data_IF_082329534444
#
_entry.id   IF_082329534444
#
_cell.length_a   1.000
_cell.length_b   1.000
_cell.length_c   1.000
_cell.angle_alpha   90.00
_cell.angle_beta   90.00
_cell.angle_gamma   90.00
#
_symmetry.space_group_name_H-M   'P 1'
#
loop_
_entity.id
_entity.type
_entity.pdbx_description
1 polymer ?
#
# COMPACT_ATOMS: atom_id res chain seq x y z
N UNK A 1 58.20 0.65 -17.47
CA UNK A 1 57.26 1.29 -17.84
C UNK A 1 55.66 -0.10 -17.43
N UNK A 2 55.78 -1.13 -17.80
CA UNK A 2 55.14 -1.88 -17.93
C UNK A 2 53.85 -2.80 -16.88
N UNK A 3 54.65 -2.81 -15.26
CA UNK A 3 54.33 -3.27 -14.53
C UNK A 3 53.28 -2.76 -13.49
N UNK A 4 52.96 -1.71 -13.83
CA UNK A 4 52.01 -1.05 -12.65
C UNK A 4 50.05 -0.95 -13.34
N UNK A 5 50.08 -1.58 -14.42
CA UNK A 5 48.68 -1.15 -15.03
C UNK A 5 47.86 -2.52 -14.57
N UNK A 6 48.47 -3.23 -14.00
CA UNK A 6 47.83 -4.72 -13.79
C UNK A 6 47.26 -4.17 -12.51
N UNK A 7 47.28 -3.39 -11.43
CA UNK A 7 46.50 -3.59 -10.21
C UNK A 7 45.45 -2.73 -9.87
N UNK A 8 45.05 -1.77 -10.71
CA UNK A 8 44.45 -0.69 -10.66
C UNK A 8 43.03 -1.33 -11.63
N UNK A 9 43.19 -2.34 -12.59
CA UNK A 9 42.07 -2.80 -13.36
C UNK A 9 41.20 -3.79 -12.41
N UNK A 10 42.30 -4.33 -11.35
CA UNK A 10 41.54 -5.51 -10.67
C UNK A 10 40.41 -4.79 -9.05
N UNK A 11 41.00 -3.15 -9.14
CA UNK A 11 40.09 -2.63 -8.03
C UNK A 11 39.33 -2.08 -8.55
N UNK A 12 39.15 -1.77 -9.77
CA UNK A 12 37.59 -1.22 -10.32
C UNK A 12 36.54 -2.36 -10.83
N UNK A 13 37.15 -3.53 -10.83
CA UNK A 13 36.43 -4.86 -11.05
C UNK A 13 35.52 -4.69 -9.40
N UNK A 14 35.28 -5.02 -8.46
CA UNK A 14 35.19 -4.98 -7.33
C UNK A 14 34.08 -4.18 -6.65
N UNK A 15 34.11 -2.53 -7.30
CA UNK A 15 33.10 -1.77 -7.05
C UNK A 15 31.42 -1.92 -8.07
N UNK A 16 31.64 -2.53 -9.46
CA UNK A 16 30.72 -2.44 -9.75
C UNK A 16 30.49 -3.93 -9.82
N UNK A 17 30.45 -5.32 -8.96
CA UNK A 17 29.86 -6.26 -8.77
C UNK A 17 28.99 -6.36 -7.61
N UNK A 18 28.80 -5.31 -6.77
CA UNK A 18 27.57 -5.40 -5.76
C UNK A 18 26.54 -4.84 -6.13
N UNK A 19 26.16 -4.51 -7.63
CA UNK A 19 24.72 -3.95 -7.75
C UNK A 19 24.12 -5.98 -8.23
N UNK A 20 24.28 -6.83 -7.03
CA UNK A 20 23.52 -8.05 -7.54
C UNK A 20 22.46 -7.59 -7.15
N UNK A 21 21.03 -7.99 -8.36
CA UNK A 21 20.14 -7.33 -8.49
C UNK A 21 19.13 -7.89 -7.38
N UNK A 22 19.43 -6.60 -6.01
CA UNK A 22 18.65 -7.12 -5.48
C UNK A 22 16.87 -7.11 -5.73
N UNK A 23 15.95 -8.17 -5.63
CA UNK A 23 14.74 -8.24 -6.10
C UNK A 23 13.56 -7.51 -5.21
N UNK A 24 14.51 -6.65 -4.47
CA UNK A 24 13.49 -5.79 -2.99
C UNK A 24 14.24 -4.51 -3.56
N UNK A 25 13.90 -3.08 -3.77
CA UNK A 25 14.66 -1.70 -4.10
C UNK A 25 14.36 -0.91 -3.06
N UNK A 26 14.99 -0.09 -2.70
CA UNK A 26 14.71 1.14 -1.67
C UNK A 26 13.34 1.33 -2.77
N UNK A 27 12.27 2.32 -1.72
CA UNK A 27 11.62 3.55 -1.85
C UNK A 27 12.39 4.62 -2.65
N UNK A 28 11.91 5.05 -4.18
CA UNK A 28 12.27 5.96 -4.30
C UNK A 28 11.54 7.20 -3.79
N UNK A 29 12.20 7.93 -3.92
CA UNK A 29 11.74 9.38 -3.43
C UNK A 29 10.58 9.72 -4.31
N UNK A 30 9.85 10.79 -3.58
CA UNK A 30 8.00 11.10 -3.81
C UNK A 30 8.24 11.62 -4.89
N UNK A 31 7.60 11.91 -6.56
CA UNK A 31 7.43 11.94 -7.35
C UNK A 31 7.12 13.77 -7.27
N UNK A 32 8.27 15.00 -7.89
CA UNK A 32 7.76 16.11 -7.88
C UNK A 32 6.53 16.42 -7.99
N UNK A 33 5.76 17.27 -7.43
CA UNK A 33 4.23 17.39 -7.56
C UNK A 33 3.81 18.98 -7.02
N UNK A 34 3.18 19.93 -8.27
CA UNK A 34 2.65 21.18 -7.53
C UNK A 34 2.34 21.29 -5.63
N UNK A 35 3.02 21.90 -5.55
CA UNK A 35 2.30 22.25 -4.22
C UNK A 35 1.17 22.58 -3.28
N UNK A 36 0.67 23.41 -4.32
CA UNK A 36 -0.81 23.81 -4.16
C UNK A 36 -1.52 22.72 -4.69
N UNK A 37 -1.47 21.79 -5.54
CA UNK A 37 -2.26 21.34 -5.93
C UNK A 37 -2.43 19.49 -4.41
N UNK A 38 -1.33 19.34 -4.31
CA UNK A 38 -0.43 18.57 -3.16
C UNK A 38 -1.57 19.18 -1.68
N UNK A 39 -1.49 20.75 -1.35
CA UNK A 39 -2.35 20.92 -0.38
C UNK A 39 -3.64 20.90 -0.79
N UNK A 40 -3.99 21.11 -2.20
CA UNK A 40 -5.42 20.94 -1.92
C UNK A 40 -6.17 19.48 -2.03
N UNK A 41 -4.89 18.57 -2.34
CA UNK A 41 -5.37 17.19 -2.03
C UNK A 41 -5.63 16.80 -0.76
N UNK A 42 -4.37 17.44 0.05
CA UNK A 42 -4.65 17.39 1.51
C UNK A 42 -5.96 17.93 2.34
N UNK A 43 -6.21 18.72 1.95
CA UNK A 43 -7.87 19.23 2.79
C UNK A 43 -8.88 18.67 1.90
N UNK A 44 -8.95 18.06 0.67
CA UNK A 44 -9.94 17.28 0.17
C UNK A 44 -10.01 16.21 0.76
N UNK A 45 -8.99 15.18 1.20
CA UNK A 45 -8.59 14.10 1.74
C UNK A 45 -9.34 13.90 3.04
N UNK A 46 -9.47 15.13 3.78
CA UNK A 46 -10.11 14.96 5.00
C UNK A 46 -11.57 15.77 4.51
N UNK A 47 -11.86 16.28 3.71
CA UNK A 47 -12.91 16.90 3.70
C UNK A 47 -14.42 15.86 3.70
N UNK A 48 -15.05 15.67 4.82
CA UNK A 48 -16.20 15.25 5.00
C UNK A 48 -17.58 15.58 3.84
N UNK A 49 -17.15 17.03 3.09
CA UNK A 49 -18.25 17.41 2.27
C UNK A 49 -18.37 16.03 1.06
N UNK A 50 -17.56 15.60 0.69
CA UNK A 50 -17.13 14.32 0.28
C UNK A 50 -18.36 13.28 0.31
N UNK A 51 -18.30 12.95 1.40
CA UNK A 51 -19.69 11.94 1.63
C UNK A 51 -21.39 12.51 1.71
N UNK A 52 -22.00 11.58 1.46
CA UNK A 52 -23.79 11.59 1.07
C UNK A 52 -24.31 12.68 2.60
N UNK A 53 -23.72 12.28 3.40
CA UNK A 53 -24.25 12.25 5.01
C UNK A 53 -23.40 13.70 5.53
N UNK A 54 -22.07 13.80 5.16
CA UNK A 54 -20.65 14.69 5.48
C UNK A 54 -20.19 14.32 6.88
N UNK A 55 -19.98 13.12 7.00
CA UNK A 55 -19.58 12.34 8.06
C UNK A 55 -18.49 11.53 7.84
N UNK A 56 -18.41 11.28 6.58
CA UNK A 56 -16.85 10.70 6.02
C UNK A 56 -15.83 11.29 5.22
N UNK A 57 -14.44 10.70 5.20
CA UNK A 57 -13.59 11.73 4.78
C UNK A 57 -13.12 10.65 4.22
N UNK A 58 -11.78 10.65 3.28
CA UNK A 58 -10.70 9.58 3.09
C UNK A 58 -9.96 9.19 4.03
N UNK A 59 -9.61 10.21 4.72
CA UNK A 59 -8.75 10.00 6.39
C UNK A 59 -9.52 9.25 7.33
N UNK A 60 -11.08 8.56 7.20
CA UNK A 60 -11.57 8.47 8.25
C UNK A 60 -11.80 6.75 8.46
N UNK A 61 -11.10 6.25 6.99
CA UNK A 61 -10.84 5.12 6.64
C UNK A 61 -9.01 4.62 6.25
N UNK A 62 -8.55 5.98 6.32
CA UNK A 62 -7.06 5.85 5.77
C UNK A 62 -6.90 6.64 6.96
N UNK A 63 -6.64 6.33 7.91
CA UNK A 63 -5.51 7.55 8.73
C UNK A 63 -4.27 7.85 8.80
N UNK A 64 -3.77 8.70 8.30
CA UNK A 64 -2.37 8.60 8.25
C UNK A 64 -1.58 8.42 9.38
N UNK A 65 -1.60 8.98 10.91
CA UNK A 65 -1.32 8.91 11.75
C UNK A 65 -0.76 7.42 12.29
N UNK A 66 -1.37 6.69 11.49
CA UNK A 66 -1.81 5.04 12.50
C UNK A 66 -1.71 4.06 10.64
N UNK A 67 -0.35 4.47 9.84
CA UNK A 67 -0.34 3.63 8.40
C UNK A 67 -1.50 4.31 7.57
N UNK A 68 -1.99 4.75 7.68
CA UNK A 68 -3.02 5.41 6.32
C UNK A 68 -4.29 4.11 6.05
N UNK A 69 -4.52 3.74 6.59
CA UNK A 69 -5.46 2.55 7.30
C UNK A 69 -6.01 2.37 8.23
N UNK A 70 -7.35 2.46 8.23
CA UNK A 70 -8.48 1.80 9.27
C UNK A 70 -7.53 0.46 10.01
N UNK A 71 -7.52 0.90 12.14
CA UNK A 71 -7.16 -0.33 12.63
C UNK A 71 -8.29 -1.56 12.79
N UNK A 72 -9.63 -1.18 12.01
CA UNK A 72 -10.68 -2.54 12.77
C UNK A 72 -10.35 -3.56 11.31
N UNK A 73 -11.09 -4.58 11.34
CA UNK A 73 -11.06 -5.52 10.77
C UNK A 73 -11.99 -5.27 8.96
N UNK A 74 -12.84 -4.10 8.93
CA UNK A 74 -13.61 -3.75 7.93
C UNK A 74 -13.86 -2.21 8.20
N UNK A 75 -14.02 -1.59 7.40
CA UNK A 75 -14.43 0.25 7.65
C UNK A 75 -15.19 0.31 7.42
N UNK A 76 -15.82 1.76 8.41
CA UNK A 76 -17.12 1.57 9.24
C UNK A 76 -17.54 3.46 7.76
N UNK A 77 -18.10 2.88 7.33
CA UNK A 77 -18.51 4.18 6.31
C UNK A 77 -20.25 4.85 6.81
N UNK A 78 -20.99 5.88 6.06
CA UNK A 78 -21.84 6.59 6.01
C UNK A 78 -23.26 5.55 7.07
N UNK A 79 -23.76 6.22 7.67
CA UNK A 79 -24.55 5.76 9.26
C UNK A 79 -24.32 4.68 9.64
N UNK A 80 -23.13 4.50 9.77
CA UNK A 80 -22.24 3.56 10.64
C UNK A 80 -22.01 2.24 9.98
N UNK A 81 -22.47 1.82 8.94
CA UNK A 81 -22.36 0.40 7.70
C UNK A 81 -21.04 -0.20 7.46
N UNK A 82 -20.83 -1.18 7.58
CA UNK A 82 -19.79 -1.85 7.82
C UNK A 82 -19.31 -2.60 6.73
N UNK A 83 -18.02 -2.23 6.29
CA UNK A 83 -17.68 -2.70 4.68
C UNK A 83 -17.51 -4.01 4.67
N UNK A 84 -17.15 -4.41 3.80
CA UNK A 84 -16.96 -5.93 3.65
C UNK A 84 -15.43 -6.57 3.08
N UNK A 85 -14.73 -5.57 3.20
CA UNK A 85 -13.32 -5.75 2.63
C UNK A 85 -12.46 -4.56 3.31
N UNK A 86 -11.28 -5.34 3.88
CA UNK A 86 -10.20 -4.22 4.64
C UNK A 86 -9.39 -3.25 4.00
N UNK A 87 -10.00 -2.13 4.21
CA UNK A 87 -9.43 -0.84 4.21
C UNK A 87 -7.68 -1.19 3.87
N UNK A 88 -6.78 -0.90 2.78
CA UNK A 88 -5.10 -0.74 2.36
C UNK A 88 -4.79 0.42 2.61
N UNK A 89 -3.47 0.27 3.17
CA UNK A 89 -3.05 1.75 3.17
C UNK A 89 -2.97 2.79 2.15
N UNK A 90 -2.83 3.88 1.85
CA UNK A 90 -2.47 4.93 1.07
C UNK A 90 -0.93 4.93 1.09
N UNK A 91 -0.34 4.97 2.16
CA UNK A 91 1.29 5.00 2.04
C UNK A 91 1.94 4.33 0.79
N UNK A 92 2.63 4.57 -0.43
CA UNK A 92 3.51 4.27 -0.97
C UNK A 92 2.21 3.56 -2.32
N UNK A 93 0.77 3.89 -2.34
CA UNK A 93 -0.52 3.21 -3.08
C UNK A 93 0.32 3.61 -4.46
N UNK A 94 1.05 4.75 -4.48
CA UNK A 94 1.47 5.23 -5.88
C UNK A 94 2.10 4.33 -6.18
N UNK A 95 3.18 3.52 -6.10
CA UNK A 95 3.48 2.56 -6.37
C UNK A 95 3.20 1.34 -7.03
N UNK A 96 1.78 1.03 -6.87
CA UNK A 96 0.87 -0.09 -7.01
C UNK A 96 0.92 0.33 -8.95
N UNK A 97 1.03 -0.70 -9.24
CA UNK A 97 0.51 -1.28 -10.89
C UNK A 97 -0.63 -1.14 -10.99
N UNK A 98 -1.55 -1.33 -10.22
CA UNK A 98 -3.25 -1.05 -9.99
C UNK A 98 -4.06 -0.29 -8.35
N UNK A 99 -4.88 -0.30 -8.76
CA UNK A 99 -5.63 0.16 -7.51
C UNK A 99 -6.87 -0.80 -6.91
N UNK A 100 -7.05 -1.29 -5.59
CA UNK A 100 -7.92 -1.94 -4.75
C UNK A 100 -7.27 -3.65 -4.92
N UNK A 101 -7.64 -4.04 -3.85
CA UNK A 101 -7.52 -5.39 -3.90
C UNK A 101 -7.65 -6.45 -5.19
N UNK A 102 -8.40 -6.53 -6.10
CA UNK A 102 -8.39 -6.75 -7.86
C UNK A 102 -7.94 -6.25 -8.17
N UNK A 103 -7.49 -5.23 -8.46
CA UNK A 103 -6.74 -4.59 -9.72
C UNK A 103 -7.82 -4.00 -10.76
N UNK A 104 -8.97 -2.96 -10.06
CA UNK A 104 -10.26 -3.06 -10.94
C UNK A 104 -10.28 -1.67 -11.63
N UNK A 105 -8.86 -0.73 -11.19
CA UNK A 105 -8.55 0.52 -11.71
C UNK A 105 -7.43 0.48 -11.57
N UNK A 106 -6.62 1.43 -12.54
CA UNK A 106 -4.92 1.97 -12.97
C UNK A 106 -4.19 2.50 -12.29
N UNK A 107 -4.64 4.11 -11.77
CA UNK A 107 -4.77 4.92 -11.53
C UNK A 107 -5.12 5.37 -10.18
N UNK A 108 -4.68 6.31 -9.41
CA UNK A 108 -5.15 7.21 -7.83
C UNK A 108 -6.58 7.98 -8.35
N UNK A 109 -6.23 8.39 -9.60
CA UNK A 109 -7.94 9.42 -10.11
C UNK A 109 -8.68 8.74 -10.24
N UNK A 110 -8.69 7.36 -10.82
CA UNK A 110 -9.66 6.52 -11.26
C UNK A 110 -10.13 5.69 -9.88
N UNK A 111 -9.47 5.62 -8.74
CA UNK A 111 -9.68 4.88 -7.98
C UNK A 111 -10.51 5.49 -6.77
N UNK A 112 -10.51 7.03 -6.93
CA UNK A 112 -11.56 7.87 -5.94
C UNK A 112 -12.74 7.78 -6.58
N UNK A 113 -13.70 6.91 -7.46
CA UNK A 113 -15.06 7.08 -8.31
C UNK A 113 -15.38 5.97 -6.95
N UNK A 114 -14.49 4.84 -6.97
CA UNK A 114 -14.93 3.65 -6.06
C UNK A 114 -15.87 4.58 -4.67
N UNK A 115 -14.81 4.65 -3.40
CA UNK A 115 -15.38 5.40 -1.99
C UNK A 115 -16.62 5.94 -2.27
N UNK A 116 -16.26 7.22 -3.27
CA UNK A 116 -16.99 8.36 -3.43
C UNK A 116 -18.01 7.20 -3.56
N UNK A 117 -18.86 6.47 -4.47
CA UNK A 117 -20.20 6.30 -4.79
C UNK A 117 -20.53 4.71 -4.07
N UNK A 118 -19.75 3.88 -3.39
CA UNK A 118 -20.29 3.24 -2.63
C UNK A 118 -20.75 3.18 -1.68
N UNK A 119 -22.18 2.66 -1.44
CA UNK A 119 -23.17 2.80 -0.40
C UNK A 119 -22.67 2.23 1.38
N UNK A 120 -21.19 1.48 1.16
CA UNK A 120 -21.28 0.89 2.23
C UNK A 120 -19.73 2.04 2.82
N UNK A 121 -19.47 3.11 2.11
CA UNK A 121 -18.71 3.88 2.10
C UNK A 121 -19.03 5.21 2.40
N UNK A 122 -18.84 6.25 1.33
CA UNK A 122 -19.32 7.52 1.45
C UNK A 122 -20.51 8.17 0.78
N UNK A 123 -21.23 7.29 -0.03
CA UNK A 123 -22.64 6.82 -0.48
C UNK A 123 -22.85 8.45 -1.02
N UNK A 124 -22.06 8.59 -1.92
CA UNK A 124 -21.98 10.24 -2.41
C UNK A 124 -22.49 10.47 -4.18
N UNK A 125 -22.37 11.46 -5.15
CA UNK A 125 -22.09 11.23 -6.00
C UNK A 125 -21.21 12.90 -6.61
N UNK A 126 -21.06 12.65 -7.73
CA UNK A 126 -20.17 14.19 -8.02
C UNK A 126 -21.29 15.29 -8.43
N UNK A 127 -22.80 15.33 -9.11
CA UNK A 127 -23.56 16.31 -8.90
C UNK A 127 -23.19 16.96 -7.40
N UNK A 128 -23.46 15.79 -6.44
CA UNK A 128 -23.61 16.55 -4.87
C UNK A 128 -22.39 16.99 -4.53
N UNK A 129 -21.56 16.43 -4.77
CA UNK A 129 -20.20 16.79 -4.64
C UNK A 129 -19.36 18.17 -4.97
N UNK A 130 -19.46 18.33 -6.35
CA UNK A 130 -19.59 19.78 -6.69
C UNK A 130 -19.86 21.11 -6.67
N UNK A 131 -21.76 20.37 -6.35
CA UNK A 131 -22.59 21.70 -6.09
C UNK A 131 -22.32 22.61 -4.36
N UNK A 132 -21.51 21.00 -3.37
CA UNK A 132 -20.86 21.04 -2.02
C UNK A 132 -19.82 22.55 -2.13
N UNK A 133 -18.69 21.73 -3.16
CA UNK A 133 -17.44 22.15 -3.45
C UNK A 133 -17.72 23.88 -4.15
N UNK A 134 -18.15 24.09 -4.69
CA UNK A 134 -18.69 25.09 -5.23
C UNK A 134 -19.66 26.08 -5.10
N UNK A 135 -19.90 26.24 -3.30
CA UNK A 135 -21.00 26.63 -2.35
C UNK A 135 -19.76 26.82 -1.21
N UNK A 136 -18.23 26.84 -1.67
CA UNK A 136 -16.95 27.26 -0.99
C UNK A 136 -16.43 28.01 -1.88
N UNK A 137 -16.40 29.60 -1.19
CA UNK A 137 -15.68 30.57 -2.00
C UNK A 137 -14.52 30.27 -2.01
N UNK A 138 -13.86 30.09 -0.82
CA UNK A 138 -12.43 29.84 -0.53
C UNK A 138 -11.83 28.43 -1.50
N UNK A 139 -12.62 27.45 -1.22
CA UNK A 139 -12.05 26.12 -2.36
C UNK A 139 -12.53 26.40 -3.22
N UNK A 140 -12.75 27.18 -3.96
CA UNK A 140 -13.15 27.54 -5.70
C UNK A 140 -12.00 28.31 -5.38
N UNK A 141 -11.97 29.30 -5.04
CA UNK A 141 -10.47 30.05 -5.24
C UNK A 141 -9.41 29.85 -5.46
N UNK A 142 -9.27 28.82 -4.51
CA UNK A 142 -8.05 27.44 -4.31
C UNK A 142 -7.27 26.52 -5.77
N UNK A 143 -9.08 26.33 -5.90
CA UNK A 143 -9.52 25.23 -7.33
C UNK A 143 -8.94 26.54 -8.60
N UNK A 144 -9.10 27.62 -8.70
CA UNK A 144 -8.76 28.22 -9.74
C UNK A 144 -7.47 28.57 -9.73
N UNK A 145 -7.29 29.16 -8.66
CA UNK A 145 -5.36 29.60 -8.48
C UNK A 145 -4.46 28.33 -9.16
N UNK A 146 -5.09 26.86 -8.95
CA UNK A 146 -4.34 25.78 -9.51
C UNK A 146 -4.73 25.65 -11.12
N UNK A 147 -5.98 25.35 -11.46
CA UNK A 147 -6.46 24.82 -12.50
C UNK A 147 -6.96 25.94 -13.56
N UNK A 148 -7.11 27.19 -13.31
CA UNK A 148 -7.18 28.68 -13.95
C UNK A 148 -9.24 27.93 -14.91
N UNK A 149 -9.47 26.82 -14.48
CA UNK A 149 -11.08 27.09 -14.96
C UNK A 149 -11.82 26.55 -13.28
N UNK A 150 -13.43 26.44 -13.95
CA UNK A 150 -14.29 26.39 -13.12
C UNK A 150 -14.25 24.47 -12.46
N UNK A 151 -14.30 24.44 -11.03
CA UNK A 151 -14.38 23.27 -9.99
C UNK A 151 -15.36 22.18 -10.87
N UNK A 152 -14.52 21.60 -11.22
CA UNK A 152 -15.07 19.91 -11.79
C UNK A 152 -14.63 18.70 -11.03
N UNK A 153 -15.31 17.48 -11.59
CA UNK A 153 -14.94 16.12 -10.77
C UNK A 153 -12.98 15.39 -10.71
N UNK A 154 -13.15 16.33 -12.46
CA UNK A 154 -11.11 15.74 -12.23
C UNK A 154 -10.61 16.69 -11.95
N UNK A 155 -10.88 17.66 -11.58
CA UNK A 155 -9.81 18.49 -10.77
C UNK A 155 -9.56 17.61 -9.55
N UNK A 156 -10.79 17.58 -8.70
CA UNK A 156 -10.91 17.22 -7.37
C UNK A 156 -10.22 15.46 -7.40
N UNK A 157 -10.20 14.58 -8.43
CA UNK A 157 -9.32 13.22 -8.27
C UNK A 157 -8.14 13.76 -8.66
N UNK A 158 -7.47 14.82 -9.64
CA UNK A 158 -6.15 15.38 -10.07
C UNK A 158 -5.43 15.96 -8.48
N UNK A 159 -6.36 16.03 -7.58
CA UNK A 159 -5.61 16.78 -6.65
C UNK A 159 -5.65 15.71 -5.16
N UNK A 160 -6.41 14.69 -5.02
CA UNK A 160 -6.55 13.90 -4.26
C UNK A 160 -5.17 12.90 -4.87
N UNK A 161 -5.18 12.86 -6.12
CA UNK A 161 -3.79 11.88 -6.32
C UNK A 161 -2.69 12.70 -5.82
N UNK A 162 -2.31 13.86 -6.73
CA UNK A 162 -1.10 14.56 -6.11
C UNK A 162 -1.06 14.49 -4.98
N UNK A 163 -1.90 14.79 -4.02
CA UNK A 163 -1.56 14.61 -2.61
C UNK A 163 -1.25 12.50 -2.34
N UNK A 164 -1.78 11.87 -2.57
CA UNK A 164 -1.66 10.63 -2.65
C UNK A 164 0.05 9.99 -2.99
N UNK A 165 0.35 10.76 -4.23
CA UNK A 165 1.38 10.29 -5.10
C UNK A 165 2.84 11.27 -3.43
N UNK A 166 2.60 11.75 -2.87
CA UNK A 166 3.37 12.27 -1.67
C UNK A 166 3.46 11.55 -0.44
N UNK A 167 2.78 10.56 -0.52
CA UNK A 167 2.44 9.93 1.02
C UNK A 167 3.47 8.57 0.60
N UNK A 168 4.82 8.83 0.43
CA UNK A 168 5.68 7.91 0.15
C UNK A 168 7.03 7.87 1.69
N UNK A 169 7.05 6.36 1.66
CA UNK A 169 7.30 6.08 3.04
C UNK A 169 8.98 5.56 2.62
N UNK A 170 9.97 6.53 2.61
CA UNK A 170 11.19 6.72 2.74
C UNK A 170 12.15 6.44 4.15
N UNK A 171 13.35 6.00 4.27
CA UNK A 171 14.79 5.89 5.01
C UNK A 171 14.16 5.04 5.84
N UNK A 172 13.49 3.69 5.72
CA UNK A 172 13.41 2.68 6.42
C UNK A 172 14.70 1.99 6.75
N UNK A 173 14.57 1.38 7.58
CA UNK A 173 15.86 0.56 8.47
C UNK A 173 16.31 -0.19 7.58
N UNK A 174 15.96 -1.10 6.41
CA UNK A 174 15.87 -1.92 5.70
C UNK A 174 16.66 -1.42 3.96
N UNK A 175 15.98 0.50 3.78
CA UNK A 175 16.42 0.75 2.82
C UNK A 175 18.01 1.58 3.22
N UNK A 176 17.95 1.72 4.19
CA UNK A 176 19.49 2.47 4.61
C UNK A 176 20.32 1.29 4.72
N UNK A 177 19.94 0.02 4.89
CA UNK A 177 20.73 -1.20 4.57
C UNK A 177 20.97 -1.70 3.36
N UNK A 178 19.95 -1.33 2.35
CA UNK A 178 20.20 -1.60 0.90
C UNK A 178 21.08 -0.72 0.64
N UNK A 179 21.24 0.36 0.81
CA UNK A 179 22.11 1.63 0.56
C UNK A 179 23.58 1.75 1.12
N UNK A 180 23.82 0.56 1.74
CA UNK A 180 25.53 0.37 2.29
C UNK A 180 25.25 0.93 3.77
N UNK A 181 24.73 1.06 4.63
CA UNK A 181 24.28 1.41 6.09
C UNK A 181 24.28 -0.40 7.05
N UNK A 182 25.24 -1.20 6.85
CA UNK A 182 25.11 -2.21 7.35
C UNK A 182 25.33 -2.26 8.75
N UNK A 183 24.82 -1.54 9.59
CA UNK A 183 23.69 -1.16 11.06
C UNK A 183 22.53 -1.03 11.44
N UNK A 184 21.98 -0.59 9.56
CA UNK A 184 20.87 0.01 9.50
C UNK A 184 19.74 -1.33 10.61
N UNK A 185 19.93 -2.31 10.37
CA UNK A 185 19.28 -3.63 11.10
C UNK A 185 20.14 -4.49 11.02
N UNK A 186 19.39 -5.07 13.01
CA UNK A 186 19.69 -6.27 13.20
C UNK A 186 19.88 -7.57 12.65
N UNK A 187 20.67 -7.98 13.45
CA UNK A 187 21.21 -9.87 12.88
C UNK A 187 20.03 -10.56 12.49
N UNK A 188 19.01 -10.28 13.55
CA UNK A 188 17.54 -10.95 13.54
C UNK A 188 16.93 -10.19 12.22
N UNK A 189 17.02 -9.12 11.85
CA UNK A 189 16.31 -8.55 11.07
C UNK A 189 17.17 -9.16 8.76
N UNK A 190 18.43 -9.47 9.25
CA UNK A 190 19.21 -9.92 8.47
C UNK A 190 18.59 -11.79 7.99
N UNK A 191 18.78 -12.25 9.46
CA UNK A 191 18.06 -13.59 9.20
C UNK A 191 16.42 -14.03 8.75
N UNK A 192 15.46 -12.88 9.25
CA UNK A 192 14.66 -12.75 9.01
C UNK A 192 14.48 -12.39 6.86
N UNK A 193 15.04 -11.95 6.36
CA UNK A 193 15.27 -11.76 5.30
C UNK A 193 15.97 -12.70 4.62
N UNK A 194 16.91 -13.41 5.09
CA UNK A 194 17.32 -14.91 4.35
C UNK A 194 15.78 -15.80 4.32
N UNK A 195 15.52 -15.74 5.18
CA UNK A 195 14.55 -16.34 5.30
C UNK A 195 13.55 -16.36 3.94
N UNK A 196 13.11 -15.28 4.54
CA UNK A 196 11.53 -14.38 3.50
C UNK A 196 12.40 -14.79 2.04
N UNK A 197 14.23 -14.50 1.45
CA UNK A 197 14.62 -15.10 0.48
C UNK A 197 14.40 -16.92 -0.01
N UNK A 198 14.58 -17.65 1.03
CA UNK A 198 14.96 -18.84 0.70
C UNK A 198 13.32 -19.67 0.76
N UNK A 199 12.21 -19.55 1.60
CA UNK A 199 11.48 -19.89 1.61
C UNK A 199 10.46 -19.39 0.14
N UNK A 200 11.00 -18.21 -0.51
CA UNK A 200 10.21 -17.92 -1.30
C UNK A 200 9.60 -16.93 -1.88
N UNK A 201 9.02 -16.19 -0.32
CA UNK A 201 8.00 -15.03 -0.62
C UNK A 201 8.48 -13.82 -1.58
N UNK A 202 9.48 -13.58 -1.89
CA UNK A 202 10.15 -12.69 -2.62
C UNK A 202 9.79 -12.95 -3.55
N UNK A 203 9.30 -14.23 -4.21
CA UNK A 203 8.77 -14.31 -5.93
C UNK A 203 7.61 -13.65 -6.15
N UNK A 204 6.63 -13.19 -5.15
CA UNK A 204 5.31 -12.44 -5.05
C UNK A 204 5.38 -10.57 -4.68
N UNK A 205 6.47 -10.45 -3.34
CA UNK A 205 6.74 -9.69 -2.43
C UNK A 205 7.95 -9.29 -2.64
N UNK A 206 7.86 -8.17 -4.09
CA UNK A 206 9.43 -7.82 -4.56
C UNK A 206 9.42 -6.37 -5.25
N UNK A 207 10.81 -5.53 -5.76
CA UNK A 207 10.60 -4.36 -6.10
C UNK A 207 10.29 -3.08 -4.75
N UNK A 208 9.82 -2.30 -5.09
CA UNK A 208 10.51 -0.89 -4.20
C UNK A 208 9.09 -0.64 -3.13
N UNK A 209 7.86 -1.15 -3.16
CA UNK A 209 7.08 -1.74 -2.14
C UNK A 209 6.99 -2.85 -1.77
N UNK A 210 7.76 -3.64 -2.10
CA UNK A 210 7.71 -5.13 -1.62
C UNK A 210 6.47 -5.77 -1.82
N UNK A 211 5.77 -5.73 -2.95
CA UNK A 211 4.94 -6.24 -3.76
C UNK A 211 3.78 -5.05 -4.30
N UNK A 212 2.59 -4.81 -4.58
CA UNK A 212 1.83 -4.08 -5.20
C UNK A 212 2.39 -4.22 -6.90
N UNK A 213 3.07 -4.53 -7.47
CA UNK A 213 3.48 -4.70 -8.91
C UNK A 213 3.01 -5.92 -9.36
N UNK A 214 2.24 -6.51 -8.74
CA UNK A 214 1.26 -8.11 -9.70
C UNK A 214 0.59 -8.75 -9.12
N UNK A 215 -0.32 -9.62 -10.08
CA UNK A 215 -1.76 -10.18 -8.79
C UNK A 215 -0.63 -11.70 -8.87
N UNK A 216 -1.33 -12.41 -8.09
CA UNK A 216 -1.10 -13.86 -7.51
C UNK A 216 -2.42 -14.46 -7.46
N UNK A 217 -2.49 -15.64 -7.33
CA UNK A 217 -3.59 -16.41 -6.40
C UNK A 217 -3.93 -16.77 -4.64
N UNK A 218 -4.29 -16.54 -4.01
CA UNK A 218 -4.79 -16.55 -2.82
C UNK A 218 -4.33 -18.20 -2.88
N UNK A 219 -3.95 -18.58 -2.01
CA UNK A 219 -4.04 -20.55 -1.37
C UNK A 219 -3.56 -20.82 -2.60
N UNK A 220 -2.35 -21.00 -3.10
CA UNK A 220 -1.99 -21.64 -4.43
C UNK A 220 -1.83 -22.91 -4.25
N UNK A 221 -1.19 -23.26 -2.82
CA UNK A 221 -1.31 -24.82 -2.74
C UNK A 221 -2.33 -25.68 -1.20
N UNK A 222 -2.81 -24.57 -1.04
CA UNK A 222 -3.95 -24.78 0.43
C UNK A 222 -4.96 -23.88 0.01
N UNK A 223 -6.47 -24.88 -0.17
CA UNK A 223 -7.77 -23.46 -0.59
C UNK A 223 -7.95 -22.44 1.13
N UNK A 224 -7.25 -21.30 0.71
CA UNK A 224 -8.19 -20.06 1.19
C UNK A 224 -9.07 -19.73 0.96
N UNK A 225 -9.83 -20.59 2.07
CA UNK A 225 -11.63 -19.92 2.04
C UNK A 225 -11.88 -19.75 3.36
N UNK A 226 -12.41 -18.83 3.84
CA UNK A 226 -13.15 -17.87 5.39
C UNK A 226 -14.12 -17.66 5.18
N UNK A 227 -14.76 -17.71 4.17
CA UNK A 227 -16.22 -16.56 3.85
C UNK A 227 -16.97 -16.37 5.15
N UNK A 228 -17.61 -15.61 5.86
CA UNK A 228 -18.21 -15.37 7.16
C UNK A 228 -19.97 -14.58 6.57
N UNK A 229 -19.55 -14.22 5.20
CA UNK A 229 -21.15 -13.67 4.40
C UNK A 229 -21.05 -13.91 3.09
N UNK A 230 -22.09 -13.83 2.16
CA UNK A 230 -22.15 -13.69 0.69
C UNK A 230 -21.02 -12.64 0.20
N UNK A 231 -21.66 -11.10 0.89
CA UNK A 231 -20.86 -10.49 0.50
C UNK A 231 -19.48 -10.36 0.31
N UNK A 232 -18.73 -11.15 1.74
CA UNK A 232 -17.28 -11.35 1.54
C UNK A 232 -17.17 -12.71 0.30
N UNK A 233 -17.79 -13.23 0.47
CA UNK A 233 -17.67 -14.27 -0.61
C UNK A 233 -17.33 -13.40 -2.12
N UNK A 234 -18.16 -12.55 -2.13
CA UNK A 234 -18.57 -11.99 -3.76
C UNK A 234 -17.05 -11.14 -3.50
N UNK A 235 -16.58 -10.20 -2.95
CA UNK A 235 -15.31 -9.56 -3.09
C UNK A 235 -13.80 -10.79 -2.97
N UNK A 236 -14.22 -12.30 -2.02
CA UNK A 236 -13.30 -12.56 -2.04
C UNK A 236 -12.82 -13.28 -4.02
N UNK A 237 -13.54 -13.36 -4.48
CA UNK A 237 -13.47 -14.10 -6.08
C UNK A 237 -12.28 -12.67 -6.60
N UNK A 238 -12.23 -11.60 -5.98
CA UNK A 238 -11.22 -11.04 -6.30
C UNK A 238 -11.33 -10.48 -7.92
N UNK A 239 -9.81 -10.72 -8.66
CA UNK A 239 -10.06 -10.54 -9.77
C UNK A 239 -11.03 -11.36 -11.00
N UNK A 240 -11.79 -12.08 -10.59
CA UNK A 240 -12.54 -12.87 -11.02
C UNK A 240 -13.98 -11.89 -11.18
N UNK A 241 -14.23 -10.92 -10.68
CA UNK A 241 -15.27 -9.98 -10.40
C UNK A 241 -15.00 -8.61 -11.71
N UNK A 242 -13.69 -8.68 -12.11
CA UNK A 242 -13.18 -7.14 -13.12
C UNK A 242 -13.30 -8.36 -14.13
N UNK A 243 -13.01 -9.49 -14.50
CA UNK A 243 -12.75 -10.13 -15.16
C UNK A 243 -13.74 -11.54 -16.36
N UNK A 244 -14.48 -11.67 -15.30
CA UNK A 244 -14.97 -13.13 -15.86
C UNK A 244 -14.35 -14.40 -15.91
N UNK A 245 -13.29 -14.19 -15.71
CA UNK A 245 -12.57 -15.52 -16.00
C UNK A 245 -12.17 -16.28 -15.12
N UNK A 246 -12.91 -17.14 -15.25
CA UNK A 246 -12.52 -18.60 -14.03
C UNK A 246 -10.88 -18.48 -13.63
N UNK A 247 -10.04 -18.37 -14.37
CA UNK A 247 -9.19 -18.51 -13.80
C UNK A 247 -8.22 -17.73 -12.98
N UNK A 248 -9.15 -16.24 -12.55
CA UNK A 248 -8.51 -15.28 -12.09
C UNK A 248 -9.52 -15.65 -10.80
N UNK A 249 -10.36 -16.78 -10.62
CA UNK A 249 -11.01 -16.78 -9.21
C UNK A 249 -10.05 -16.90 -8.19
N UNK A 250 -10.33 -16.33 -7.12
CA UNK A 250 -9.34 -16.16 -5.90
C UNK A 250 -7.39 -15.13 -6.39
N UNK A 251 -8.07 -14.09 -7.58
CA UNK A 251 -6.67 -13.88 -7.63
C UNK A 251 -6.83 -11.98 -7.58
N UNK A 252 -5.47 -11.71 -6.76
CA UNK A 252 -5.52 -10.62 -6.40
C UNK A 252 -3.97 -9.81 -6.09
N UNK A 253 -4.10 -8.70 -6.22
CA UNK A 253 -3.13 -7.58 -6.27
C UNK A 253 -2.25 -8.09 -5.07
N UNK A 254 -1.25 -8.31 -5.55
CA UNK A 254 0.13 -8.88 -3.95
C UNK A 254 0.46 -7.54 -3.27
N UNK A 255 -0.10 -7.67 -2.14
CA UNK A 255 -0.47 -6.01 -1.27
C UNK A 255 0.83 -5.73 -0.89
N UNK A 256 1.82 -4.13 -1.34
CA UNK A 256 2.93 -3.98 -0.44
C UNK A 256 3.00 -3.98 1.11
N UNK A 257 4.17 -4.87 1.32
CA UNK A 257 5.22 -4.49 2.98
C UNK A 257 5.31 -4.19 3.69
N UNK A 258 5.44 -2.68 3.24
CA UNK A 258 6.01 -1.15 3.51
C UNK A 258 5.29 -0.91 4.53
N UNK A 259 4.06 -1.45 4.79
CA UNK A 259 3.26 -0.96 6.58
C UNK A 259 2.81 -1.85 7.13
N UNK A 260 2.85 -3.46 6.47
CA UNK A 260 2.55 -4.47 7.31
C UNK A 260 2.48 -4.40 8.75
N UNK A 261 3.88 -4.02 9.30
CA UNK A 261 4.11 -4.58 10.63
C UNK A 261 3.13 -3.10 11.70
N UNK A 262 2.52 -2.52 10.92
CA UNK A 262 1.16 -1.05 11.71
C UNK A 262 -0.41 -1.78 11.49
N UNK A 263 -0.31 -3.57 10.96
CA UNK A 263 -1.26 -3.75 11.09
C UNK A 263 -2.17 -4.78 11.96
N UNK A 264 -3.26 -4.54 12.40
CA UNK A 264 -4.15 -4.93 13.27
C UNK A 264 -4.37 -6.32 12.71
N UNK A 265 -4.66 -6.23 11.68
CA UNK A 265 -5.41 -7.40 10.69
C UNK A 265 -5.14 -7.60 9.34
N UNK A 266 -4.99 -8.51 8.80
CA UNK A 266 -4.12 -8.81 8.10
C UNK A 266 -4.76 -9.66 6.63
N UNK A 267 -4.86 -9.67 5.03
CA UNK A 267 -5.43 -10.14 4.17
C UNK A 267 -6.46 -9.48 3.83
N UNK A 268 -7.05 -9.28 2.73
CA UNK A 268 -8.51 -8.58 2.42
C UNK A 268 -10.07 -8.91 3.31
N UNK A 269 -9.74 -9.95 4.17
CA UNK A 269 -10.91 -10.79 4.97
C UNK A 269 -10.07 -10.38 6.40
N UNK A 270 -9.43 -9.70 6.85
CA UNK A 270 -8.80 -9.80 8.02
C UNK A 270 -9.02 -11.23 8.58
N UNK A 271 -8.62 -11.79 8.29
CA UNK A 271 -8.45 -13.35 8.95
C UNK A 271 -7.68 -13.33 9.67
N UNK A 272 -6.23 -13.02 9.29
CA UNK A 272 -5.25 -12.89 10.53
C UNK A 272 -5.62 -11.76 11.25
N UNK A 273 -5.06 -11.43 12.99
CA UNK A 273 -5.10 -11.42 13.67
C UNK A 273 -3.55 -10.85 14.42
N UNK A 274 -2.38 -11.07 13.54
CA UNK A 274 -0.81 -10.58 13.91
C UNK A 274 -0.15 -10.88 12.67
N UNK A 275 0.91 -10.29 12.61
CA UNK A 275 1.99 -10.08 11.41
C UNK A 275 2.49 -11.48 11.82
N UNK A 276 2.81 -12.86 12.66
CA UNK A 276 3.55 -13.88 12.66
C UNK A 276 2.58 -14.62 11.85
N UNK A 277 0.89 -14.56 12.57
CA UNK A 277 -0.19 -15.69 12.46
C UNK A 277 -0.14 -15.60 10.75
N UNK A 278 -0.48 -14.29 10.24
CA UNK A 278 -0.33 -13.92 8.75
C UNK A 278 0.86 -14.59 7.61
N UNK A 279 2.16 -14.61 8.44
CA UNK A 279 3.37 -15.02 8.12
C UNK A 279 3.35 -16.37 7.99
N UNK A 280 2.51 -16.97 8.73
CA UNK A 280 2.73 -18.52 8.98
C UNK A 280 1.54 -19.02 7.90
N UNK A 281 0.21 -18.43 8.03
CA UNK A 281 -0.57 -18.71 6.77
C UNK A 281 -0.10 -18.52 5.59
N UNK A 282 0.48 -17.46 5.20
CA UNK A 282 1.41 -17.07 3.69
C UNK A 282 2.36 -18.79 3.19
N UNK A 283 3.37 -18.33 4.34
CA UNK A 283 3.92 -19.86 4.50
C UNK A 283 3.19 -21.45 3.82
N UNK A 284 2.71 -21.37 4.89
CA UNK A 284 1.05 -22.97 4.34
C UNK A 284 0.39 -23.05 3.12
N UNK A 285 -0.30 -21.88 3.07
CA UNK A 285 -1.08 -21.50 1.98
C UNK A 285 -0.17 -21.08 0.36
N UNK A 286 0.51 -20.67 0.24
CA UNK A 286 1.39 -19.79 -0.96
C UNK A 286 2.17 -21.42 -1.14
N UNK A 287 2.90 -21.75 -0.04
CA UNK A 287 4.65 -22.18 -0.30
C UNK A 287 4.53 -23.71 0.14
N UNK A 288 3.29 -24.20 0.80
CA UNK A 288 3.35 -25.81 1.60
C UNK A 288 4.92 -25.61 2.78
N UNK A 289 4.92 -24.72 3.61
CA UNK A 289 5.95 -24.55 3.94
C UNK A 289 5.25 -24.76 5.78
N UNK A 290 5.90 -25.41 6.00
CA UNK A 290 5.59 -24.82 7.80
C UNK A 290 6.56 -24.12 8.53
N UNK A 291 6.05 -23.26 9.23
CA UNK A 291 7.18 -22.29 10.04
C UNK A 291 7.74 -22.81 11.63
N UNK A 292 8.71 -22.58 12.41
CA UNK A 292 8.88 -22.38 13.25
C UNK A 292 8.21 -21.33 14.05
N UNK A 293 7.83 -21.21 14.73
CA UNK A 293 7.73 -19.39 15.84
C UNK A 293 8.88 -18.61 15.36
N UNK A 294 9.80 -19.29 15.68
CA UNK A 294 11.16 -17.96 15.91
C UNK A 294 11.51 -18.13 13.99
N UNK A 295 11.13 -19.14 12.98
CA UNK A 295 11.51 -18.41 12.25
C UNK A 295 10.62 -17.31 11.60
N UNK A 296 9.13 -17.28 12.04
CA UNK A 296 7.88 -16.32 11.43
C UNK A 296 8.27 -15.01 12.11
N UNK A 297 8.74 -15.14 13.35
CA UNK A 297 9.35 -13.68 14.02
C UNK A 297 10.52 -13.32 13.77
N UNK A 298 11.55 -14.10 13.12
CA UNK A 298 12.56 -13.79 12.78
C UNK A 298 11.83 -12.99 10.90
N UNK A 299 11.37 -13.65 10.38
CA UNK A 299 10.67 -12.76 9.34
C UNK A 299 9.68 -11.95 9.50
N UNK A 300 9.15 -11.42 10.58
CA UNK A 300 8.39 -10.51 11.29
C UNK A 300 9.43 -9.28 11.27
N UNK A 301 9.90 -9.58 11.79
CA UNK A 301 11.46 -8.35 12.19
C UNK A 301 12.05 -7.94 10.76
N UNK A 302 12.48 -8.67 10.10
CA UNK A 302 12.35 -8.20 8.95
C UNK A 302 11.61 -7.17 8.08
N UNK A 303 9.77 -7.92 8.19
CA UNK A 303 8.87 -6.91 7.82
C UNK A 303 9.10 -5.45 8.60
N UNK A 304 9.30 -5.74 9.67
CA UNK A 304 9.18 -4.31 10.78
C UNK A 304 10.29 -3.23 9.85
N UNK A 305 11.41 -3.88 9.23
CA UNK A 305 12.56 -3.53 9.38
C UNK A 305 12.22 -2.66 7.50
N UNK A 306 10.86 -2.81 6.97
CA UNK A 306 10.45 -2.34 5.73
C UNK A 306 9.99 -1.21 6.29
N UNK A 307 9.35 -1.00 7.50
CA UNK A 307 8.69 0.99 7.79
C UNK A 307 9.55 2.03 7.54
N UNK A 308 9.08 2.78 6.77
CA UNK A 308 9.87 4.21 6.54
C UNK A 308 9.14 5.25 7.85
N UNK A 309 9.67 6.45 7.12
CA UNK A 309 9.24 7.45 7.86
C UNK A 309 8.57 8.74 6.80
N UNK A 310 7.30 9.28 7.27
CA UNK A 310 6.55 9.75 6.30
C UNK A 310 6.16 10.97 7.70
N UNK A 311 6.19 12.25 7.61
CA UNK A 311 6.36 13.15 8.49
C UNK A 311 4.53 13.21 8.97
N UNK A 312 3.66 12.58 8.24
CA UNK A 312 2.47 12.29 8.47
C UNK A 312 1.98 11.41 9.13
N UNK A 313 3.30 10.37 9.70
CA UNK A 313 2.80 9.06 10.05
C UNK A 313 3.38 9.36 11.36
N UNK A 314 2.43 9.44 12.24
CA UNK A 314 3.22 9.49 14.00
C UNK A 314 3.13 8.03 14.64
N UNK A 315 2.43 6.85 14.49
CA UNK A 315 2.80 5.81 14.98
C UNK A 315 4.17 5.27 14.78
N UNK A 316 4.48 4.91 15.80
CA UNK A 316 5.99 4.08 15.75
C UNK A 316 6.34 2.87 16.18
N UNK A 317 6.99 2.09 15.40
CA UNK A 317 6.81 0.74 15.88
C UNK A 317 7.28 0.55 17.39
N UNK A 318 6.57 -0.07 18.02
CA UNK A 318 6.94 -0.16 19.76
C UNK A 318 7.84 -1.34 19.84
N UNK A 319 9.56 -0.78 20.46
CA UNK A 319 10.19 -1.93 20.48
C UNK A 319 9.64 -3.17 21.72
#
# INVERSE_FOLDING_TARGET
MIREIRFVILLLCCIVAQVLHATILPVPNPPEQNPLLVKLGEQLFHDERLSGDKTVSCATCHALETGGMDLAKVSTGVGGKKGVIRAPSVFNSHLNHTQFWDGRVKTLEAQVDGPLHDELEMASNWPLVIGRLNADPQLRSEFKKVFDEELNPEQVRIALAAFQRTLMLTNSPFDRWLAGDMEAITAQQKNGFRLFQEYGCISCHQGANVGGNMFARMGSLESFTLFKSAEMEQVSLGRYNVTGNRKHLYVFKVPGLRTAALNHYFFHDSSASSLEEAIDMMARVQLGRQLTRDQAQDIAEFIRSLLGEHPLLKQVLSD
#
